data_IF_636180507115
#
_entry.id   IF_636180507115
#
_cell.length_a   1.000
_cell.length_b   1.000
_cell.length_c   1.000
_cell.angle_alpha   90.00
_cell.angle_beta   90.00
_cell.angle_gamma   90.00
#
_symmetry.space_group_name_H-M   'P 1'
#
loop_
_entity.id
_entity.type
_entity.pdbx_description
1 polymer ?
#
# COMPACT_ATOMS: atom_id res chain seq x y z
N UNK A 1 0.16 -23.58 2.47
CA UNK A 1 0.69 -22.67 3.59
C UNK A 1 -0.12 -21.54 3.72
N UNK A 2 -1.51 -20.92 4.83
CA UNK A 2 -2.61 -20.38 4.55
C UNK A 2 -1.32 -18.95 5.35
N UNK A 3 -2.08 -17.78 4.23
CA UNK A 3 -1.63 -16.34 4.51
C UNK A 3 -2.17 -15.90 5.98
N UNK A 4 -3.23 -16.47 6.00
CA UNK A 4 -4.22 -16.15 7.37
C UNK A 4 -3.25 -16.35 8.85
N UNK A 5 -2.42 -16.51 8.59
CA UNK A 5 -1.18 -16.34 10.27
C UNK A 5 -1.02 -14.43 10.03
N UNK A 6 -0.21 -13.87 9.04
CA UNK A 6 0.05 -12.68 8.94
C UNK A 6 -1.06 -11.53 9.46
N UNK A 7 -0.93 -11.06 10.51
CA UNK A 7 -2.00 -10.30 11.19
C UNK A 7 -1.61 -8.54 10.63
N UNK A 8 -0.51 -8.19 10.13
CA UNK A 8 -0.33 -7.10 9.62
C UNK A 8 0.06 -6.35 8.03
N UNK A 9 -0.71 -5.19 8.30
CA UNK A 9 -0.21 -4.91 6.98
C UNK A 9 0.62 -3.56 6.65
N UNK A 10 1.55 -3.91 6.14
CA UNK A 10 2.79 -2.63 5.36
C UNK A 10 1.77 -1.81 3.87
N UNK A 11 1.97 0.14 4.00
CA UNK A 11 1.15 0.98 3.68
C UNK A 11 2.29 1.16 3.49
N UNK A 12 2.58 1.62 1.76
CA UNK A 12 3.42 2.56 1.63
C UNK A 12 2.91 4.08 0.52
N UNK A 13 1.40 4.11 0.96
CA UNK A 13 1.04 5.23 0.65
C UNK A 13 1.00 6.12 1.96
N UNK A 14 0.33 7.57 1.06
CA UNK A 14 -0.65 8.27 2.64
C UNK A 14 -2.05 7.44 2.93
N UNK A 15 -1.93 6.63 3.54
CA UNK A 15 -3.09 6.00 3.90
C UNK A 15 -3.60 6.98 4.75
N UNK A 16 -4.45 8.04 3.73
CA UNK A 16 -6.00 8.38 4.31
C UNK A 16 -5.86 9.11 5.68
N UNK A 17 -4.78 10.06 5.67
CA UNK A 17 -5.58 11.57 6.97
C UNK A 17 -6.45 11.64 6.74
N UNK A 18 -6.77 12.86 7.87
CA UNK A 18 -8.34 13.58 8.06
C UNK A 18 -9.21 13.45 6.54
N UNK A 19 -9.17 13.45 5.36
CA UNK A 19 -9.47 13.59 4.41
C UNK A 19 -10.12 12.71 3.78
N UNK A 20 -10.13 11.49 4.01
CA UNK A 20 -10.80 10.17 3.90
C UNK A 20 -11.92 9.88 3.20
N UNK A 21 -12.28 9.61 2.62
CA UNK A 21 -14.28 9.27 2.26
C UNK A 21 -14.47 8.55 3.56
N UNK A 22 -15.79 8.38 4.34
CA UNK A 22 -16.28 8.01 5.10
C UNK A 22 -16.01 6.35 5.21
N UNK A 23 -16.19 5.61 3.99
CA UNK A 23 -16.32 4.08 3.56
C UNK A 23 -14.91 3.84 3.87
N UNK A 24 -13.90 4.30 3.15
CA UNK A 24 -12.81 3.96 3.36
C UNK A 24 -12.14 4.19 5.16
N UNK A 25 -12.68 5.55 5.30
CA UNK A 25 -12.11 5.52 6.67
C UNK A 25 -12.96 4.53 7.80
N UNK A 26 -14.29 3.73 7.61
CA UNK A 26 -14.66 2.54 8.29
C UNK A 26 -13.83 1.35 7.97
N UNK A 27 -13.68 1.03 6.67
CA UNK A 27 -12.75 -0.28 6.41
C UNK A 27 -11.30 -0.21 7.01
N UNK A 28 -10.68 1.16 7.52
CA UNK A 28 -9.29 1.06 8.37
C UNK A 28 -9.50 1.15 9.77
N UNK A 29 -11.19 1.04 10.22
CA UNK A 29 -11.38 1.48 11.43
C UNK A 29 -10.78 0.69 12.54
N UNK A 30 -10.31 -0.57 12.32
CA UNK A 30 -10.16 -1.15 12.99
C UNK A 30 -8.13 -1.59 13.28
N UNK A 31 -7.19 -0.90 12.07
CA UNK A 31 -6.30 -0.56 12.06
C UNK A 31 -5.67 0.01 13.67
N UNK A 32 -4.95 -1.21 13.99
CA UNK A 32 -3.84 -0.85 15.21
C UNK A 32 -3.05 0.43 14.40
N UNK A 33 -2.09 0.91 15.64
CA UNK A 33 -0.92 2.01 15.90
C UNK A 33 -0.16 1.71 14.33
N UNK A 34 0.12 2.44 13.36
CA UNK A 34 1.00 2.20 12.65
C UNK A 34 2.67 2.80 12.74
N UNK A 35 3.43 1.45 12.53
CA UNK A 35 5.15 2.00 12.87
C UNK A 35 5.19 2.17 11.12
N UNK A 36 6.37 3.37 11.41
CA UNK A 36 7.19 3.61 10.13
C UNK A 36 8.20 2.17 10.45
N UNK A 37 8.33 1.88 9.21
CA UNK A 37 9.66 0.67 8.17
C UNK A 37 9.33 0.88 7.01
N UNK A 38 9.87 -0.19 6.44
CA UNK A 38 10.62 -0.22 4.82
C UNK A 38 10.48 -1.99 4.55
N UNK A 39 10.05 -1.93 3.53
CA UNK A 39 9.88 -3.34 2.64
C UNK A 39 10.77 -3.55 1.45
N UNK A 40 10.84 -4.25 0.92
CA UNK A 40 11.53 -4.68 -0.55
C UNK A 40 10.40 -4.48 -1.70
N UNK A 41 11.12 -3.81 -2.91
CA UNK A 41 10.05 -3.38 -3.87
C UNK A 41 10.89 -2.06 -4.89
N UNK A 42 9.94 -1.63 -5.63
CA UNK A 42 10.09 -0.65 -6.55
C UNK A 42 8.61 -0.18 -6.58
N UNK A 43 8.67 1.75 -6.40
CA UNK A 43 7.85 2.29 -5.94
C UNK A 43 7.33 2.76 -7.42
N UNK A 44 5.89 3.12 -7.33
CA UNK A 44 6.42 4.18 -8.73
C UNK A 44 4.93 5.29 -8.61
N UNK A 45 4.71 6.72 -8.72
CA UNK A 45 3.58 7.36 -8.37
C UNK A 45 2.77 7.01 -10.15
N UNK A 46 1.36 6.63 -9.95
CA UNK A 46 0.34 6.53 -11.02
C UNK A 46 -0.35 8.19 -11.23
N UNK A 47 0.58 8.97 -11.95
CA UNK A 47 -0.56 10.80 -12.27
C UNK A 47 -1.70 10.44 -12.56
N UNK A 48 -3.32 11.17 -11.92
CA UNK A 48 -4.18 10.93 -12.39
C UNK A 48 -4.79 12.58 -12.19
N UNK A 49 -5.83 12.83 -12.98
CA UNK A 49 -6.08 14.07 -12.96
C UNK A 49 -6.45 14.73 -11.66
N UNK A 50 -6.50 14.21 -11.19
CA UNK A 50 -7.45 14.38 -9.55
C UNK A 50 -6.22 13.96 -8.64
N UNK A 51 -5.29 13.66 -9.02
CA UNK A 51 -4.22 13.43 -7.39
C UNK A 51 -3.29 12.32 -8.19
N UNK A 52 -2.24 11.76 -7.18
CA UNK A 52 -1.42 10.96 -7.56
C UNK A 52 -1.58 9.92 -6.84
N UNK A 53 -1.42 8.23 -6.91
CA UNK A 53 -0.99 7.39 -5.99
C UNK A 53 -0.22 6.76 -6.72
N UNK A 54 0.18 5.65 -5.38
CA UNK A 54 1.48 5.00 -5.43
C UNK A 54 1.26 3.74 -5.96
N UNK A 55 1.76 3.31 -6.45
CA UNK A 55 2.14 1.03 -6.76
C UNK A 55 3.33 0.89 -6.72
N UNK A 56 3.05 -0.61 -5.92
CA UNK A 56 4.27 -1.32 -5.43
C UNK A 56 4.28 -2.52 -6.15
N UNK A 57 5.87 -2.34 -6.81
CA UNK A 57 6.00 -4.33 -7.70
C UNK A 57 7.66 -4.97 -6.79
N UNK A 58 7.21 -5.64 -7.40
CA UNK A 58 8.26 -6.67 -6.81
C UNK A 58 10.14 -6.32 -7.46
N UNK A 59 10.86 -5.69 -6.30
CA UNK A 59 12.23 -5.55 -6.94
C UNK A 59 12.88 -5.62 -5.29
N UNK A 60 14.38 -5.11 -5.82
CA UNK A 60 15.31 -5.02 -4.46
C UNK A 60 15.74 -3.53 -4.00
N UNK A 61 15.23 -2.76 -4.73
CA UNK A 61 14.76 -1.39 -3.78
C UNK A 61 14.32 -1.28 -2.43
N UNK A 62 14.32 0.46 -1.76
CA UNK A 62 13.45 0.03 -0.32
C UNK A 62 12.35 1.31 -0.66
N UNK A 63 11.35 0.68 0.38
CA UNK A 63 10.13 1.49 -0.32
C UNK A 63 9.82 1.57 1.12
N UNK A 64 9.64 2.86 1.55
CA UNK A 64 8.81 4.08 2.99
C UNK A 64 7.35 3.52 3.27
N UNK A 65 6.92 2.97 4.31
CA UNK A 65 5.40 3.20 4.61
C UNK A 65 5.04 2.48 6.16
N UNK A 66 4.48 1.87 6.44
CA UNK A 66 3.61 2.21 7.39
C UNK A 66 3.47 0.87 7.97
N UNK A 67 3.60 0.13 8.99
CA UNK A 67 3.00 -1.68 9.27
C UNK A 67 2.04 -1.11 10.10
N UNK A 68 0.97 -1.65 10.17
CA UNK A 68 -0.11 -1.93 11.42
C UNK A 68 -0.82 -3.03 11.40
N UNK A 69 -1.25 -3.00 12.84
CA UNK A 69 -1.27 -4.50 13.25
C UNK A 69 -3.39 -4.08 12.69
N UNK A 70 -4.05 -5.44 11.53
CA UNK A 70 -4.58 -5.56 10.75
C UNK A 70 -6.16 -6.81 11.77
N UNK A 71 -6.01 -7.17 12.96
CA UNK A 71 -6.95 -8.09 13.52
C UNK A 71 -8.12 -7.71 13.40
N UNK A 72 -8.72 -6.76 13.36
CA UNK A 72 -10.10 -6.33 13.37
C UNK A 72 -10.50 -6.10 11.76
N UNK A 73 -9.44 -6.07 10.64
CA UNK A 73 -9.84 -5.48 9.48
C UNK A 73 -10.67 -6.28 8.84
N UNK A 74 -12.25 -6.00 7.73
CA UNK A 74 -12.46 -6.67 7.37
C UNK A 74 -11.66 -6.77 6.01
N UNK A 75 -10.55 -7.93 5.99
CA UNK A 75 -9.55 -8.13 4.89
C UNK A 75 -10.36 -8.18 3.42
N UNK A 76 -11.20 -8.77 3.46
CA UNK A 76 -12.20 -9.05 1.92
C UNK A 76 -13.05 -7.73 1.31
N UNK A 77 -13.00 -6.98 2.44
CA UNK A 77 -13.73 -5.49 1.81
C UNK A 77 -12.85 -4.44 1.60
N UNK A 78 -11.29 -4.58 2.50
CA UNK A 78 -10.75 -3.82 1.79
C UNK A 78 -9.55 -4.88 0.27
N UNK A 79 -9.88 -5.76 0.65
CA UNK A 79 -9.39 -6.86 -0.75
C UNK A 79 -10.10 -6.08 -2.23
N UNK A 80 -11.78 -5.81 -1.83
CA UNK A 80 -12.86 -5.42 -2.86
C UNK A 80 -12.21 -3.85 -2.99
N UNK A 81 -11.92 -3.33 -2.36
CA UNK A 81 -11.60 -1.62 -2.01
C UNK A 81 -10.61 -1.77 -3.35
N UNK A 82 -9.09 -2.22 -3.18
CA UNK A 82 -7.58 -2.22 -3.69
C UNK A 82 -7.99 -3.11 -5.39
N UNK A 83 -9.66 -3.58 -5.59
CA UNK A 83 -9.90 -3.92 -6.79
C UNK A 83 -9.31 -5.60 -6.90
N UNK A 84 -9.46 -6.07 -5.99
CA UNK A 84 -8.90 -7.58 -5.68
C UNK A 84 -10.67 -8.25 -6.36
N UNK A 85 -10.63 -8.72 -7.10
CA UNK A 85 -11.71 -9.94 -7.82
C UNK A 85 -11.83 -11.12 -6.62
N UNK A 86 -12.77 -11.47 -5.70
CA UNK A 86 -12.08 -12.84 -4.93
C UNK A 86 -12.20 -14.45 -5.76
N UNK A 87 -12.72 -13.83 -7.08
CA UNK A 87 -12.92 -15.16 -7.81
C UNK A 87 -11.90 -15.51 -9.01
N UNK A 88 -11.24 -13.74 -9.14
CA UNK A 88 -9.95 -14.49 -9.87
C UNK A 88 -8.56 -13.18 -9.52
N UNK A 89 -8.53 -13.41 -8.01
CA UNK A 89 -7.39 -12.75 -7.48
C UNK A 89 -5.73 -12.65 -8.31
N UNK A 90 -5.69 -13.61 -8.76
CA UNK A 90 -4.22 -13.49 -10.33
C UNK A 90 -4.23 -12.83 -11.19
N UNK A 91 -5.40 -12.39 -12.11
CA UNK A 91 -5.89 -11.40 -12.77
C UNK A 91 -6.45 -9.86 -12.33
N UNK A 92 -6.65 -9.60 -10.94
CA UNK A 92 -6.77 -8.19 -10.09
C UNK A 92 -5.77 -7.55 -10.63
N UNK A 93 -6.33 -5.98 -9.73
CA UNK A 93 -5.18 -5.26 -10.47
C UNK A 93 -4.13 -5.29 -9.06
N UNK A 94 -4.33 -5.46 -7.79
CA UNK A 94 -3.50 -6.09 -7.35
C UNK A 94 -3.64 -7.00 -6.68
N UNK A 95 -2.39 -8.05 -5.68
CA UNK A 95 -2.20 -8.97 -5.54
C UNK A 95 -1.75 -8.35 -3.87
N UNK A 96 -2.25 -9.24 -2.90
CA UNK A 96 -1.78 -9.34 -1.45
C UNK A 96 -0.72 -10.14 -1.18
N UNK A 97 0.45 -9.69 -0.87
CA UNK A 97 1.67 -10.01 -0.96
C UNK A 97 1.97 -10.08 0.61
N UNK A 98 2.26 -11.67 1.34
CA UNK A 98 3.04 -11.70 2.66
C UNK A 98 4.73 -10.98 2.03
N UNK A 99 5.13 -10.63 2.93
CA UNK A 99 6.41 -9.80 2.83
C UNK A 99 6.97 -9.77 4.36
N UNK A 100 8.36 -9.63 4.67
CA UNK A 100 9.25 -8.89 5.75
C UNK A 100 9.31 -7.67 5.42
N UNK A 101 8.84 -6.87 6.77
CA UNK A 101 9.31 -5.13 6.58
C UNK A 101 10.24 -5.21 8.11
N UNK A 102 10.84 -4.14 7.60
CA UNK A 102 11.97 -4.03 8.59
C UNK A 102 11.84 -2.27 8.95
N UNK A 103 11.50 -2.69 10.74
CA UNK A 103 11.40 -1.43 11.45
C UNK A 103 12.32 -0.30 11.63
N UNK A 104 11.71 1.06 12.14
CA UNK A 104 13.13 1.68 12.51
C UNK A 104 13.69 1.51 13.52
N UNK A 105 13.72 0.72 14.16
CA UNK A 105 14.28 0.07 15.47
C UNK A 105 15.35 -1.12 15.18
N UNK A 106 15.25 -1.86 14.09
CA UNK A 106 15.81 -2.61 12.93
C UNK A 106 15.64 -4.11 13.33
N UNK A 107 14.23 -4.11 14.17
CA UNK A 107 13.32 -5.05 14.22
C UNK A 107 12.78 -5.92 12.87
N UNK A 108 12.15 -6.91 12.48
CA UNK A 108 11.49 -7.66 11.25
C UNK A 108 10.25 -7.80 11.30
N UNK A 109 9.23 -7.44 11.15
CA UNK A 109 7.99 -7.86 10.82
C UNK A 109 7.45 -8.48 9.87
N UNK A 110 6.69 -9.72 9.95
CA UNK A 110 5.72 -10.37 8.69
C UNK A 110 4.43 -9.36 8.70
N UNK A 111 4.37 -8.96 7.62
CA UNK A 111 3.44 -8.25 6.97
C UNK A 111 3.13 -8.61 5.77
N UNK A 112 1.66 -8.11 5.57
CA UNK A 112 1.05 -7.88 3.93
C UNK A 112 0.85 -6.86 2.95
N UNK A 113 1.33 -6.81 1.85
CA UNK A 113 1.03 -5.28 0.99
C UNK A 113 0.65 -5.67 -0.13
N UNK A 114 -0.27 -4.73 -0.75
CA UNK A 114 -0.61 -4.41 -2.03
C UNK A 114 0.18 -4.61 -3.24
N UNK A 115 0.34 -5.42 -4.19
CA UNK A 115 1.39 -5.44 -5.19
C UNK A 115 0.61 -5.05 -6.87
N UNK A 116 0.80 -4.30 -7.36
CA UNK A 116 0.34 -3.72 -8.38
C UNK A 116 0.84 -5.17 -9.67
N UNK A 117 -0.48 -5.56 -10.24
CA UNK A 117 -0.46 -7.27 -10.69
C UNK A 117 -0.86 -6.55 -12.22
N UNK A 118 -0.56 -5.12 -12.68
CA UNK A 118 -0.53 -5.31 -14.45
C UNK A 118 0.67 -4.52 -14.76
N UNK A 119 0.97 -4.41 -16.29
CA UNK A 119 2.22 -4.23 -16.98
C UNK A 119 2.26 -2.64 -16.36
N UNK A 120 3.80 -2.68 -16.35
CA UNK A 120 4.16 -1.34 -15.87
C UNK A 120 4.26 -0.48 -17.19
N UNK A 121 3.93 0.47 -17.82
CA UNK A 121 3.85 1.00 -18.86
C UNK A 121 4.51 2.65 -18.23
N UNK A 122 4.86 3.59 -19.58
CA UNK A 122 5.89 4.74 -19.87
C UNK A 122 4.82 6.06 -18.87
N UNK A 123 3.46 5.56 -18.58
CA UNK A 123 2.51 6.51 -17.67
C UNK A 123 3.20 6.04 -16.41
N UNK A 124 3.77 5.49 -15.62
CA UNK A 124 4.27 5.63 -14.67
C UNK A 124 5.29 6.20 -13.86
N UNK A 125 5.37 6.68 -12.91
CA UNK A 125 7.07 7.77 -12.71
C UNK A 125 7.47 7.22 -11.55
N UNK A 126 8.85 6.24 -11.94
CA UNK A 126 9.57 5.95 -10.83
C UNK A 126 9.91 6.35 -9.74
N UNK A 127 9.76 5.89 -8.35
CA UNK A 127 9.99 6.15 -7.16
C UNK A 127 11.70 6.15 -7.03
N UNK A 128 12.44 6.63 -7.29
CA UNK A 128 13.94 5.90 -6.79
C UNK A 128 14.22 5.76 -4.78
N UNK A 129 13.84 7.17 -4.41
CA UNK A 129 14.14 6.52 -2.92
C UNK A 129 13.04 6.04 -2.55
N UNK A 130 11.70 5.47 -2.89
CA UNK A 130 10.37 4.67 -2.26
C UNK A 130 9.81 4.96 -1.06
N UNK A 131 9.70 6.64 -1.62
CA UNK A 131 8.76 7.00 -0.38
C UNK A 131 8.00 8.07 -1.29
N UNK A 132 6.12 7.63 -1.05
CA UNK A 132 5.20 8.72 -1.84
C UNK A 132 5.03 9.55 -1.17
N UNK A 133 5.46 9.83 0.09
CA UNK A 133 5.62 11.19 1.05
C UNK A 133 5.87 12.25 0.31
N UNK A 134 7.14 11.48 0.48
CA UNK A 134 8.16 12.40 -0.25
C UNK A 134 8.11 13.02 -1.69
N UNK A 135 7.67 12.07 -2.48
CA UNK A 135 7.22 12.56 -4.02
C UNK A 135 6.03 13.47 -3.94
N UNK A 136 4.92 13.75 -3.31
CA UNK A 136 4.04 14.51 -3.10
C UNK A 136 4.65 15.94 -2.68
N UNK A 137 5.49 15.42 -1.57
CA UNK A 137 5.91 16.90 -0.80
C UNK A 137 7.00 17.97 -2.15
N UNK A 138 7.42 17.15 -2.90
CA UNK A 138 8.56 17.72 -3.78
C UNK A 138 7.94 18.07 -5.31
N UNK A 139 6.44 17.42 -5.37
CA UNK A 139 5.98 17.88 -6.65
C UNK A 139 4.69 19.03 -6.70
N UNK A 140 4.11 18.83 -5.07
CA UNK A 140 3.05 19.43 -4.80
C UNK A 140 1.54 18.67 -5.17
N UNK A 141 1.80 17.44 -5.90
CA UNK A 141 0.81 16.69 -6.37
C UNK A 141 -0.43 16.51 -4.94
N UNK A 142 -1.22 16.02 -5.09
CA UNK A 142 -2.32 15.96 -3.71
C UNK A 142 -2.34 14.12 -4.31
N UNK A 143 -2.59 13.64 -2.88
CA UNK A 143 -3.20 12.20 -3.11
C UNK A 143 -4.44 12.13 -3.83
N UNK A 144 -4.17 10.93 -4.90
CA UNK A 144 -5.81 10.65 -5.74
C UNK A 144 -7.11 9.90 -4.22
N UNK A 145 -7.81 10.92 -3.97
CA UNK A 145 -9.15 10.44 -3.26
C UNK A 145 -10.34 9.93 -3.88
N UNK A 146 -10.12 9.37 -5.01
CA UNK A 146 -11.07 8.51 -5.36
C UNK A 146 -12.75 8.98 -5.66
N UNK A 147 -12.67 10.36 -5.64
CA UNK A 147 -13.94 10.94 -5.96
C UNK A 147 -14.26 11.26 -7.06
#
# INVERSE_FOLDING_TARGET
MVPDRVTHLFFYGVLLGDVAPPAVKALLADLGPGRKGTVQGMLYAVPDPEGSYPVLIKGTARVHGMVHEARGVDMAALDLFEGIDPHDPANSEYRRIVMEAVLEDGSTMMSQAYFYNREIGDHLVPLEHGDFTRYLLETGFRPYSGE
#
